data_IF_083535119802
#
_entry.id   IF_083535119802
#
_cell.length_a   1.000
_cell.length_b   1.000
_cell.length_c   1.000
_cell.angle_alpha   90.00
_cell.angle_beta   90.00
_cell.angle_gamma   90.00
#
_symmetry.space_group_name_H-M   'P 1'
#
loop_
_entity.id
_entity.type
_entity.pdbx_description
1 polymer ?
#
# COMPACT_ATOMS: atom_id res chain seq x y z
N UNK A 1 -1.74 -14.80 -31.26
CA UNK A 1 -2.69 -14.53 -30.55
C UNK A 1 -2.78 -14.64 -28.64
N UNK A 2 -2.32 -13.34 -28.07
CA UNK A 2 -2.12 -13.48 -26.41
C UNK A 2 -4.40 -13.61 -26.26
N UNK A 3 -4.45 -15.19 -25.55
CA UNK A 3 -5.37 -15.10 -24.48
C UNK A 3 -5.67 -14.18 -23.32
N UNK A 4 -6.38 -13.40 -23.07
CA UNK A 4 -6.84 -13.17 -21.76
C UNK A 4 -7.12 -14.81 -20.77
N UNK A 5 -6.04 -15.00 -20.23
CA UNK A 5 -6.72 -16.13 -18.75
C UNK A 5 -7.50 -15.81 -17.83
N UNK A 6 -7.61 -14.72 -17.45
CA UNK A 6 -8.35 -14.56 -16.79
C UNK A 6 -7.72 -14.49 -15.03
N UNK A 7 -8.52 -14.54 -13.92
CA UNK A 7 -8.42 -14.73 -12.66
C UNK A 7 -9.41 -15.00 -11.98
N UNK A 8 -8.84 -15.81 -10.87
CA UNK A 8 -9.27 -16.13 -10.07
C UNK A 8 -9.63 -15.55 -8.54
N UNK A 9 -10.91 -15.01 -7.68
CA UNK A 9 -11.10 -13.76 -6.33
C UNK A 9 -11.75 -14.82 -5.57
N UNK A 10 -11.50 -14.17 -4.23
CA UNK A 10 -11.95 -15.36 -2.85
C UNK A 10 -11.51 -14.11 -2.22
N UNK A 11 -12.72 -14.63 -1.28
CA UNK A 11 -12.00 -13.75 0.14
C UNK A 11 -11.32 -15.49 1.03
N UNK A 12 -9.96 -14.68 2.08
CA UNK A 12 -9.47 -15.68 2.92
C UNK A 12 -9.76 -15.48 4.58
N UNK A 13 -9.00 -16.00 5.09
CA UNK A 13 -9.10 -16.08 6.74
C UNK A 13 -7.50 -15.78 6.51
N UNK A 14 -7.00 -14.89 7.14
CA UNK A 14 -5.75 -15.00 7.40
C UNK A 14 -5.16 -14.12 9.03
N UNK A 15 -3.89 -14.70 9.72
CA UNK A 15 -3.49 -14.45 11.21
C UNK A 15 -3.31 -12.79 11.18
N UNK A 16 -3.83 -11.78 10.90
CA UNK A 16 -3.15 -10.51 11.59
C UNK A 16 -2.76 -9.99 12.95
N UNK A 17 -2.48 -8.78 13.17
CA UNK A 17 -1.95 -8.51 14.41
C UNK A 17 -2.23 -9.24 16.07
N UNK A 18 -1.22 -10.03 16.58
CA UNK A 18 -1.51 -10.81 17.77
C UNK A 18 -2.43 -12.05 17.23
N UNK A 19 -2.38 -12.80 16.04
CA UNK A 19 -2.90 -13.64 15.48
C UNK A 19 -4.73 -13.46 15.24
N UNK A 20 -5.20 -12.35 15.52
CA UNK A 20 -6.29 -12.43 15.32
C UNK A 20 -6.97 -12.79 13.87
N UNK A 21 -7.54 -13.47 13.52
CA UNK A 21 -8.33 -13.49 12.43
C UNK A 21 -9.06 -12.06 11.75
N UNK A 22 -8.48 -12.03 10.63
CA UNK A 22 -8.81 -11.09 9.72
C UNK A 22 -9.31 -11.63 8.15
N UNK A 23 -9.92 -10.76 7.45
CA UNK A 23 -10.35 -11.41 6.25
C UNK A 23 -10.02 -10.27 5.41
N UNK A 24 -8.81 -10.98 4.14
CA UNK A 24 -8.63 -10.81 3.26
C UNK A 24 -8.98 -11.10 1.99
N UNK A 25 -9.14 -10.49 0.89
CA UNK A 25 -9.71 -10.29 -0.78
C UNK A 25 -8.29 -10.61 -1.46
N UNK A 26 -8.21 -11.74 -1.86
CA UNK A 26 -6.95 -12.51 -3.14
C UNK A 26 -7.20 -12.09 -4.64
N UNK A 27 -6.67 -12.09 -5.10
CA UNK A 27 -7.14 -11.97 -6.85
C UNK A 27 -5.47 -12.85 -7.33
N UNK A 28 -5.58 -13.73 -8.02
CA UNK A 28 -4.81 -14.56 -8.54
C UNK A 28 -4.59 -14.60 -9.71
N UNK A 29 -3.69 -14.67 -10.76
CA UNK A 29 -4.22 -14.56 -12.03
C UNK A 29 -3.89 -15.98 -12.63
N UNK A 30 -4.67 -16.66 -13.05
CA UNK A 30 -4.82 -17.96 -14.04
C UNK A 30 -3.60 -18.49 -14.98
N UNK A 31 -2.71 -19.51 -14.70
CA UNK A 31 -1.81 -19.35 -15.70
C UNK A 31 -0.84 -20.71 -14.16
N UNK A 32 0.16 -21.02 -14.93
CA UNK A 32 1.15 -21.66 -14.09
C UNK A 32 1.83 -21.75 -13.25
N UNK A 33 1.77 -20.11 -13.36
CA UNK A 33 2.59 -19.30 -12.14
C UNK A 33 4.38 -20.15 -12.09
N UNK A 34 5.19 -19.39 -11.42
CA UNK A 34 5.43 -18.60 -10.24
C UNK A 34 4.82 -17.41 -10.31
N UNK A 35 4.02 -16.51 -9.80
CA UNK A 35 3.97 -14.82 -10.03
C UNK A 35 4.42 -14.12 -8.71
N UNK A 36 4.96 -12.91 -8.87
CA UNK A 36 5.29 -11.97 -8.03
C UNK A 36 3.82 -11.74 -7.06
N UNK A 37 4.63 -11.52 -5.70
CA UNK A 37 3.19 -11.38 -4.58
C UNK A 37 3.38 -9.41 -4.30
N UNK A 38 2.06 -9.01 -4.42
CA UNK A 38 1.83 -8.01 -3.91
C UNK A 38 0.55 -7.38 -2.60
N UNK A 39 0.96 -7.20 -1.61
CA UNK A 39 0.79 -7.38 -0.77
C UNK A 39 0.08 -5.49 -0.33
N UNK A 40 -1.65 -5.21 -0.30
CA UNK A 40 -2.26 -4.14 -0.49
C UNK A 40 -2.65 -3.54 0.66
N UNK A 41 -2.25 -2.51 0.48
CA UNK A 41 -2.17 -1.59 2.56
C UNK A 41 -3.64 -0.43 2.23
N UNK A 42 -4.93 -0.61 2.57
CA UNK A 42 -5.37 0.33 2.25
C UNK A 42 -5.93 1.80 2.66
N UNK A 43 -6.59 3.10 2.08
CA UNK A 43 -6.64 3.92 2.47
C UNK A 43 -7.40 4.02 3.67
N UNK A 44 -7.28 5.33 4.66
CA UNK A 44 -8.20 5.29 5.63
C UNK A 44 -9.81 5.16 4.70
N UNK A 45 -10.32 6.05 4.23
CA UNK A 45 -11.43 5.12 3.51
C UNK A 45 -11.89 4.23 3.74
N UNK A 46 -11.14 2.95 3.51
CA UNK A 46 -11.47 1.42 4.32
C UNK A 46 -11.62 0.68 3.54
N UNK A 47 -11.66 -0.26 3.60
CA UNK A 47 -11.46 -2.09 3.26
C UNK A 47 -12.69 -1.46 1.32
N UNK A 48 -12.27 -0.95 0.70
CA UNK A 48 -13.26 -0.67 -0.09
C UNK A 48 -13.76 -1.17 -1.95
N UNK A 49 -14.49 -0.76 -2.32
CA UNK A 49 -14.64 -1.31 -3.79
C UNK A 49 -12.82 -1.12 -4.64
N UNK A 50 -12.61 0.31 -4.49
CA UNK A 50 -11.28 0.76 -5.09
C UNK A 50 -10.55 -0.11 -4.76
N UNK A 51 -10.19 -0.94 -3.31
CA UNK A 51 -9.22 -1.61 -3.15
C UNK A 51 -9.21 -3.17 -3.54
N UNK A 52 -10.57 -3.46 -4.12
CA UNK A 52 -11.07 -4.81 -4.50
C UNK A 52 -10.82 -4.79 -6.00
N UNK A 53 -11.09 -3.66 -6.42
CA UNK A 53 -10.74 -3.63 -7.99
C UNK A 53 -9.39 -3.09 -8.06
N UNK A 54 -8.44 -2.68 -7.32
CA UNK A 54 -6.98 -2.75 -7.37
C UNK A 54 -5.69 -3.57 -7.06
N UNK A 55 -6.96 -5.09 -6.46
CA UNK A 55 -6.28 -5.76 -6.07
C UNK A 55 -6.05 -6.75 -7.69
N UNK A 56 -7.69 -6.88 -7.94
CA UNK A 56 -7.58 -7.60 -9.76
C UNK A 56 -7.05 -6.72 -10.53
N UNK A 57 -6.95 -5.83 -10.27
CA UNK A 57 -5.76 -5.14 -11.13
C UNK A 57 -4.52 -5.30 -11.33
N UNK A 58 -3.85 -5.96 -10.18
CA UNK A 58 -2.59 -6.34 -10.04
C UNK A 58 -2.69 -7.98 -10.90
N UNK A 59 -3.34 -8.57 -10.27
CA UNK A 59 -4.03 -9.82 -10.90
C UNK A 59 -3.86 -9.92 -12.61
N UNK A 60 -4.39 -9.07 -12.78
CA UNK A 60 -4.60 -9.02 -14.65
C UNK A 60 -3.65 -8.43 -14.93
N UNK A 61 -2.20 -8.18 -14.12
CA UNK A 61 -0.98 -7.99 -14.97
C UNK A 61 0.24 -8.77 -14.05
N UNK A 62 -0.35 -9.86 -13.73
CA UNK A 62 0.31 -11.36 -13.60
C UNK A 62 0.81 -11.21 -12.22
N UNK A 63 0.48 -10.58 -11.12
CA UNK A 63 1.00 -10.66 -9.94
C UNK A 63 -0.14 -11.20 -9.14
N UNK A 64 0.17 -12.33 -7.82
CA UNK A 64 -0.58 -12.86 -7.18
C UNK A 64 -1.17 -11.21 -5.99
N UNK A 65 -2.22 -11.00 -5.70
CA UNK A 65 -2.37 -9.24 -4.48
C UNK A 65 -3.46 -10.42 -4.00
N UNK A 66 -3.16 -9.68 -2.61
CA UNK A 66 -4.03 -9.61 -1.57
C UNK A 66 -4.03 -8.36 -0.50
N UNK A 67 -5.28 -7.83 -0.25
CA UNK A 67 -6.09 -6.95 0.73
C UNK A 67 -6.86 -7.15 1.47
N UNK A 68 -5.93 -6.94 3.10
CA UNK A 68 -5.99 -7.38 4.08
C UNK A 68 -7.49 -6.26 4.60
N UNK A 69 -8.39 -6.87 5.25
CA UNK A 69 -9.18 -5.75 5.51
C UNK A 69 -8.81 -5.44 7.17
N UNK A 70 -7.91 -4.31 7.07
CA UNK A 70 -7.55 -3.56 8.50
C UNK A 70 -8.57 -3.03 9.52
N UNK A 71 -9.65 -2.94 9.12
CA UNK A 71 -10.68 -3.06 10.01
C UNK A 71 -11.73 -4.05 10.23
N UNK A 72 -11.27 -5.18 10.58
CA UNK A 72 -12.16 -6.12 10.76
C UNK A 72 -12.22 -6.13 11.82
N UNK A 73 -11.82 -5.69 13.29
CA UNK A 73 -11.80 -5.59 14.60
C UNK A 73 -13.12 -4.16 14.66
N UNK A 74 -13.07 -3.31 13.27
CA UNK A 74 -14.00 -2.02 13.39
C UNK A 74 -15.29 -2.39 13.09
N UNK A 75 -16.26 -3.81 12.33
CA UNK A 75 -17.34 -4.00 12.14
C UNK A 75 -17.08 -5.31 11.27
N UNK A 76 -15.70 -5.81 11.13
CA UNK A 76 -15.91 -7.27 9.86
C UNK A 76 -16.36 -6.82 8.55
N UNK A 77 -16.04 -7.73 7.65
CA UNK A 77 -15.98 -7.64 6.33
C UNK A 77 -17.60 -7.27 5.65
N UNK A 78 -18.18 -7.47 6.54
CA UNK A 78 -19.56 -7.25 5.84
C UNK A 78 -20.39 -5.87 6.21
N UNK A 79 -19.55 -4.87 7.07
CA UNK A 79 -19.80 -3.64 7.63
C UNK A 79 -19.57 -2.36 6.18
N UNK A 80 -20.85 -1.56 6.59
CA UNK A 80 -20.53 -0.54 5.31
C UNK A 80 -19.30 0.17 5.63
N UNK A 81 -18.08 0.13 4.86
CA UNK A 81 -16.64 0.12 4.39
C UNK A 81 -16.65 2.29 4.92
N UNK A 82 -17.67 2.79 4.48
CA UNK A 82 -17.90 4.16 4.50
C UNK A 82 -18.27 4.46 6.34
N UNK A 83 -19.03 3.85 6.78
CA UNK A 83 -19.86 4.22 7.67
C UNK A 83 -18.47 3.50 8.74
N UNK A 84 -17.35 2.74 8.80
CA UNK A 84 -16.08 2.13 9.55
C UNK A 84 -15.13 3.07 8.78
N UNK A 85 -14.74 3.42 7.95
CA UNK A 85 -14.21 4.59 7.59
C UNK A 85 -14.57 5.87 8.12
N UNK A 86 -15.53 6.23 8.43
CA UNK A 86 -16.00 7.23 8.92
C UNK A 86 -15.62 7.27 10.59
N UNK A 87 -16.13 6.61 11.31
CA UNK A 87 -15.95 5.91 12.71
C UNK A 87 -14.29 6.25 12.92
N UNK A 88 -13.51 4.96 12.23
CA UNK A 88 -11.51 5.16 12.56
C UNK A 88 -11.20 6.35 12.22
N UNK A 89 -11.84 7.22 11.45
CA UNK A 89 -11.43 8.44 11.16
C UNK A 89 -11.46 9.37 11.91
N UNK A 90 -12.52 9.16 13.17
CA UNK A 90 -13.02 10.15 14.41
C UNK A 90 -12.54 9.81 15.54
N UNK A 91 -11.77 8.15 15.68
CA UNK A 91 -11.27 8.14 16.63
C UNK A 91 -9.60 8.56 16.64
N UNK A 92 -9.04 8.71 15.23
CA UNK A 92 -7.65 9.02 14.98
C UNK A 92 -7.08 8.10 14.39
N UNK A 93 -7.18 7.08 13.79
CA UNK A 93 -6.94 6.11 13.00
C UNK A 93 -6.64 4.64 13.31
N UNK A 94 -6.17 3.44 12.77
CA UNK A 94 -5.42 2.57 13.61
C UNK A 94 -4.02 2.64 13.79
N UNK A 95 -3.98 1.89 14.86
CA UNK A 95 -2.68 1.98 15.74
C UNK A 95 -1.25 1.39 14.77
N UNK A 96 -0.44 2.31 14.11
CA UNK A 96 0.82 1.59 12.97
C UNK A 96 1.26 0.32 13.38
N UNK A 97 1.31 -0.08 14.75
CA UNK A 97 1.90 -1.27 14.94
C UNK A 97 0.95 -2.67 14.82
N UNK A 98 -0.42 -2.19 14.94
CA UNK A 98 -1.95 -3.19 14.33
C UNK A 98 -1.09 -3.30 12.79
N UNK A 99 -1.46 -2.28 12.21
CA UNK A 99 -1.54 -1.74 10.71
C UNK A 99 -0.36 -2.98 10.39
N UNK A 100 0.96 -3.15 10.73
CA UNK A 100 2.13 -3.51 10.59
C UNK A 100 1.83 -4.69 10.93
N UNK A 101 1.48 -5.50 12.40
CA UNK A 101 0.61 -7.16 12.18
C UNK A 101 0.09 -7.71 11.17
N UNK A 102 -0.97 -6.81 10.81
CA UNK A 102 -1.67 -7.14 9.84
C UNK A 102 -1.28 -7.40 8.83
N UNK A 103 -0.30 -6.73 8.24
CA UNK A 103 0.34 -6.44 6.98
C UNK A 103 1.27 -7.84 6.91
N UNK A 104 2.17 -7.73 8.19
CA UNK A 104 2.90 -9.27 8.27
C UNK A 104 2.03 -10.22 8.27
N UNK A 105 1.01 -10.72 8.70
CA UNK A 105 0.07 -11.45 8.51
C UNK A 105 0.04 -11.54 6.85
N UNK A 106 -0.43 -10.59 6.19
CA UNK A 106 -0.60 -10.77 4.69
C UNK A 106 0.50 -10.82 4.29
N UNK A 107 2.29 -10.88 4.16
CA UNK A 107 3.26 -11.05 4.08
C UNK A 107 3.14 -12.47 4.19
N UNK A 108 2.92 -13.27 5.24
CA UNK A 108 3.81 -14.37 5.56
C UNK A 108 2.85 -15.60 5.03
N UNK A 109 0.95 -14.94 4.69
CA UNK A 109 0.28 -15.74 4.01
C UNK A 109 0.52 -15.83 2.04
N UNK A 110 1.05 -14.44 2.07
CA UNK A 110 2.00 -14.84 0.46
C UNK A 110 2.70 -15.35 0.31
N UNK A 111 3.80 -15.78 1.23
CA UNK A 111 4.82 -16.01 1.07
C UNK A 111 4.63 -17.77 1.24
N UNK A 112 3.83 -18.32 1.65
CA UNK A 112 3.15 -19.77 1.75
C UNK A 112 2.38 -19.86 1.00
N UNK A 113 2.21 -19.22 -0.55
CA UNK A 113 1.15 -19.59 -1.17
C UNK A 113 2.57 -20.36 -2.87
N UNK A 114 2.00 -21.74 -2.56
CA UNK A 114 2.58 -22.39 -3.72
C UNK A 114 2.90 -21.91 -5.60
N UNK A 115 2.43 -20.62 -5.52
CA UNK A 115 2.28 -20.24 -6.86
C UNK A 115 2.90 -18.67 -6.67
N UNK A 116 3.57 -18.51 -5.31
CA UNK A 116 4.16 -16.78 -5.64
C UNK A 116 5.37 -17.79 -5.62
N UNK A 117 5.83 -16.78 -6.31
CA UNK A 117 7.51 -16.80 -6.55
C UNK A 117 8.53 -16.37 -5.76
N UNK A 118 8.31 -16.25 -4.32
CA UNK A 118 9.36 -15.91 -3.22
C UNK A 118 9.88 -14.28 -3.32
N UNK A 119 9.17 -13.37 -3.91
CA UNK A 119 9.09 -12.29 -4.28
C UNK A 119 7.86 -11.43 -3.60
N UNK A 120 8.03 -10.57 -2.20
CA UNK A 120 6.90 -9.68 -2.08
C UNK A 120 6.96 -8.53 -2.37
N UNK A 121 5.99 -7.56 -3.20
CA UNK A 121 6.20 -6.26 -2.81
C UNK A 121 4.86 -5.53 -1.69
N UNK A 122 5.14 -4.04 -1.18
CA UNK A 122 4.03 -3.61 -0.91
C UNK A 122 3.49 -2.63 -1.82
N UNK A 123 2.27 -2.62 -1.42
CA UNK A 123 1.75 -1.09 -2.45
C UNK A 123 0.74 -0.71 -1.40
N UNK A 124 0.44 0.90 -1.02
CA UNK A 124 -0.51 1.04 -0.82
C UNK A 124 -0.75 3.02 -1.29
N UNK A 125 -1.75 3.32 -0.53
CA UNK A 125 -2.22 4.84 -0.58
C UNK A 125 -2.46 5.93 0.89
N UNK A 126 -2.27 7.15 0.32
CA UNK A 126 -2.75 7.63 1.12
C UNK A 126 -1.94 7.23 2.86
N UNK A 127 -3.00 6.97 3.90
CA UNK A 127 -2.56 6.17 5.21
C UNK A 127 -2.07 4.64 4.58
N UNK A 128 -2.54 4.38 3.61
CA UNK A 128 -1.79 2.66 3.37
C UNK A 128 -0.68 3.05 2.84
N UNK A 129 -0.45 4.34 2.14
CA UNK A 129 1.17 4.66 1.72
C UNK A 129 1.85 4.68 2.69
N UNK A 130 1.53 5.54 3.94
CA UNK A 130 2.49 5.73 4.94
C UNK A 130 3.06 4.28 5.68
N UNK A 131 1.78 3.61 5.77
CA UNK A 131 2.29 2.54 6.62
C UNK A 131 3.07 1.43 5.76
N UNK A 132 2.83 1.64 4.35
CA UNK A 132 3.93 0.81 3.32
C UNK A 132 5.39 1.13 3.76
N UNK A 133 5.48 2.24 3.72
CA UNK A 133 7.17 2.81 4.14
C UNK A 133 7.01 2.94 6.01
N UNK A 134 6.73 2.82 6.73
CA UNK A 134 6.83 2.01 7.86
C UNK A 134 6.81 0.72 8.20
N UNK A 135 6.49 -0.30 6.98
CA UNK A 135 6.45 -1.35 7.34
C UNK A 135 7.42 -2.01 6.56
N UNK A 136 8.41 -1.32 5.44
CA UNK A 136 9.40 -1.59 4.84
C UNK A 136 10.36 -1.32 5.59
N UNK A 137 10.26 0.14 6.23
CA UNK A 137 11.34 0.15 7.76
C UNK A 137 11.48 -0.81 8.77
N UNK A 138 10.04 -1.44 9.36
CA UNK A 138 10.62 -2.01 10.77
C UNK A 138 11.13 -3.41 10.12
N UNK A 139 10.59 -4.30 8.87
CA UNK A 139 10.91 -5.48 8.77
C UNK A 139 11.73 -5.63 7.36
N UNK A 140 12.32 -6.76 7.31
CA UNK A 140 13.14 -6.64 6.12
C UNK A 140 12.81 -7.99 5.28
N UNK A 141 11.67 -8.14 4.97
CA UNK A 141 10.80 -9.67 4.66
C UNK A 141 9.79 -8.90 3.23
N UNK A 142 10.56 -7.93 2.24
CA UNK A 142 9.91 -7.41 1.15
C UNK A 142 10.83 -7.02 0.42
N UNK A 143 10.88 -7.29 -1.23
CA UNK A 143 11.41 -6.86 -2.14
C UNK A 143 11.81 -5.47 -2.45
N UNK A 144 10.42 -4.78 -2.87
CA UNK A 144 9.93 -3.11 -2.65
C UNK A 144 8.65 -2.86 -2.30
N UNK A 145 8.17 -1.29 -2.34
CA UNK A 145 7.62 -0.71 -1.96
C UNK A 145 6.99 0.54 -2.70
N UNK A 146 5.88 0.40 -2.65
CA UNK A 146 5.53 1.48 -3.53
C UNK A 146 4.41 2.64 -2.38
N UNK A 147 4.72 3.56 -2.42
CA UNK A 147 3.78 4.93 -1.31
C UNK A 147 3.30 5.70 -2.41
N UNK A 148 1.83 5.19 -2.70
CA UNK A 148 0.85 6.91 -3.15
C UNK A 148 0.88 7.48 -2.33
N UNK A 149 1.42 9.20 -2.33
CA UNK A 149 0.82 10.32 -1.19
C UNK A 149 0.75 9.65 0.01
N UNK A 150 1.78 9.23 0.85
CA UNK A 150 1.24 9.13 1.99
C UNK A 150 1.75 9.72 3.00
N UNK A 151 0.26 10.51 3.54
CA UNK A 151 0.17 11.60 4.39
C UNK A 151 0.86 10.80 5.70
N UNK A 152 1.91 12.48 6.07
CA UNK A 152 1.98 12.21 7.82
C UNK A 152 3.50 11.42 7.60
N UNK A 153 3.76 11.30 7.03
CA UNK A 153 5.48 10.43 6.75
C UNK A 153 6.01 11.58 7.65
N UNK A 154 6.02 12.26 6.93
CA UNK A 154 6.95 13.69 7.83
C UNK A 154 5.66 14.01 8.94
N UNK A 155 6.29 14.56 10.38
CA UNK A 155 5.14 14.79 11.44
C UNK A 155 5.81 15.48 12.21
N UNK A 156 5.24 16.65 12.90
CA UNK A 156 5.75 17.11 14.44
C UNK A 156 5.35 16.32 15.30
N UNK A 157 6.55 16.71 16.49
CA UNK A 157 6.55 16.26 17.69
C UNK A 157 4.44 16.05 18.31
N UNK A 158 4.42 17.20 17.99
CA UNK A 158 3.14 17.57 19.03
C UNK A 158 1.91 16.47 18.44
N UNK A 159 2.22 16.19 16.71
CA UNK A 159 1.12 15.06 16.11
C UNK A 159 1.34 13.42 16.59
N UNK A 160 2.65 13.58 17.16
CA UNK A 160 2.53 11.76 17.74
C UNK A 160 1.74 11.64 19.15
N UNK A 161 1.29 10.59 19.12
CA UNK A 161 0.22 9.95 20.27
C UNK A 161 0.73 8.16 20.15
N UNK A 162 -0.36 7.91 21.39
CA UNK A 162 -0.35 6.63 21.56
C UNK A 162 0.05 5.72 20.08
N UNK A 163 -0.98 5.93 19.09
CA UNK A 163 -1.60 5.16 17.98
C UNK A 163 -0.18 5.04 16.82
N UNK A 164 0.47 6.69 16.90
CA UNK A 164 1.23 6.64 16.02
C UNK A 164 2.72 7.46 17.31
N UNK A 165 3.50 6.58 17.73
CA UNK A 165 4.80 6.98 18.75
C UNK A 165 5.64 7.80 18.23
N UNK A 166 6.20 7.33 16.40
CA UNK A 166 7.22 7.54 15.75
C UNK A 166 6.77 8.60 14.63
N UNK A 167 7.22 9.40 14.04
CA UNK A 167 7.57 9.84 12.71
C UNK A 167 7.75 9.14 11.86
N UNK A 168 7.71 8.74 10.43
CA UNK A 168 7.59 7.93 9.87
C UNK A 168 9.27 7.94 9.04
N UNK A 169 9.43 9.58 8.77
CA UNK A 169 10.51 9.91 8.42
C UNK A 169 11.37 9.69 9.43
N UNK A 170 11.72 9.38 10.81
CA UNK A 170 12.92 9.05 11.40
C UNK A 170 13.35 7.76 11.55
N UNK A 171 12.56 6.62 10.63
CA UNK A 171 12.58 5.38 10.36
C UNK A 171 13.53 4.96 9.31
N UNK A 172 13.88 6.20 8.17
CA UNK A 172 14.26 6.00 6.95
C UNK A 172 15.48 5.31 6.99
N UNK A 173 16.35 5.51 8.10
CA UNK A 173 17.68 5.01 7.94
C UNK A 173 17.47 3.11 8.20
N UNK A 174 16.41 2.61 8.39
CA UNK A 174 15.90 1.13 8.32
C UNK A 174 15.33 0.90 6.97
N UNK A 175 15.29 1.57 5.85
CA UNK A 175 14.46 1.07 5.12
C UNK A 175 15.17 0.15 4.66
N UNK A 176 14.53 -0.89 3.92
CA UNK A 176 15.06 -2.11 3.34
C UNK A 176 15.19 -2.69 1.93
N UNK A 177 14.47 -2.16 1.41
CA UNK A 177 13.67 -2.21 0.47
C UNK A 177 13.76 -1.16 -0.66
N UNK A 178 13.98 -1.28 -2.44
CA UNK A 178 13.66 0.19 -3.23
C UNK A 178 12.26 0.68 -2.87
N UNK A 179 12.24 2.30 -3.14
CA UNK A 179 10.93 3.17 -2.24
C UNK A 179 10.21 3.49 -4.06
N UNK A 180 9.07 2.99 -4.24
CA UNK A 180 8.33 4.06 -5.34
C UNK A 180 7.34 5.38 -5.16
N UNK A 181 7.59 6.21 -5.11
CA UNK A 181 7.00 7.53 -4.72
C UNK A 181 6.16 7.88 -5.71
N UNK A 182 4.86 8.48 -5.57
CA UNK A 182 3.94 8.82 -6.61
C UNK A 182 3.33 10.17 -5.67
N UNK A 183 3.29 11.38 -6.25
CA UNK A 183 2.74 12.78 -5.72
C UNK A 183 2.17 13.73 -6.61
N UNK A 184 1.42 13.92 -5.73
CA UNK A 184 0.89 15.25 -6.61
C UNK A 184 0.76 16.63 -6.27
N UNK A 185 1.31 17.85 -6.90
CA UNK A 185 2.11 19.21 -6.64
C UNK A 185 0.94 20.08 -6.19
N UNK A 186 -0.45 19.73 -5.98
CA UNK A 186 -1.19 20.52 -5.57
C UNK A 186 -2.26 19.38 -4.31
N UNK A 187 -1.27 18.81 -3.89
CA UNK A 187 -1.36 18.09 -2.35
C UNK A 187 -0.82 18.81 -1.27
N UNK A 188 -2.33 18.61 -0.57
CA UNK A 188 -1.74 19.18 0.63
C UNK A 188 -0.74 18.65 2.10
N UNK A 189 -1.70 17.25 1.84
CA UNK A 189 -0.87 16.37 2.99
C UNK A 189 -0.71 14.62 2.03
N UNK A 190 0.72 14.66 1.71
CA UNK A 190 1.83 15.63 2.39
C UNK A 190 1.71 17.01 0.59
N UNK A 191 2.38 18.17 1.59
CA UNK A 191 2.81 18.92 0.36
C UNK A 191 3.81 18.97 0.18
N UNK A 192 4.21 19.87 -1.09
CA UNK A 192 5.09 19.36 -1.61
C UNK A 192 7.10 19.59 -0.23
N UNK A 193 6.66 20.29 0.33
CA UNK A 193 7.51 20.45 0.94
C UNK A 193 7.78 19.22 2.52
N UNK A 194 6.83 18.49 2.12
CA UNK A 194 7.03 17.44 3.15
C UNK A 194 7.44 16.15 2.09
N UNK A 195 7.31 16.28 0.94
CA UNK A 195 7.94 15.43 -0.16
C UNK A 195 9.06 15.32 -0.08
N UNK A 196 9.84 17.04 -0.12
CA UNK A 196 11.46 17.22 -0.23
C UNK A 196 12.07 16.86 1.02
N UNK A 197 11.33 17.21 1.91
CA UNK A 197 11.53 16.68 3.26
C UNK A 197 12.22 15.19 3.00
N UNK A 198 11.08 14.80 2.94
CA UNK A 198 11.02 13.11 2.88
C UNK A 198 12.15 12.49 1.83
N UNK A 199 12.51 13.20 0.25
CA UNK A 199 12.86 12.97 -0.09
C UNK A 199 14.55 12.89 0.26
N UNK A 200 15.14 14.17 1.10
CA UNK A 200 16.00 14.57 1.41
C UNK A 200 16.40 13.68 2.61
N UNK A 201 15.96 13.02 3.30
CA UNK A 201 16.24 12.36 4.67
C UNK A 201 16.20 10.78 3.88
N UNK A 202 15.59 10.39 2.22
CA UNK A 202 16.04 9.02 1.70
C UNK A 202 17.71 9.41 1.06
N UNK A 203 17.95 10.32 0.81
CA UNK A 203 19.20 10.84 0.00
C UNK A 203 20.14 10.63 1.11
N UNK A 204 19.89 11.27 2.53
CA UNK A 204 21.05 10.85 3.50
C UNK A 204 21.62 9.85 3.95
N UNK A 205 20.60 9.26 3.99
CA UNK A 205 20.53 7.76 4.27
C UNK A 205 20.75 6.62 3.15
N UNK A 206 21.26 7.27 1.80
CA UNK A 206 21.56 6.48 0.88
C UNK A 206 20.42 5.15 0.12
N UNK A 207 19.65 5.78 0.80
CA UNK A 207 18.10 4.71 0.00
C UNK A 207 17.70 4.86 -1.35
N UNK A 208 17.73 3.73 -1.90
CA UNK A 208 17.27 3.35 -3.21
C UNK A 208 15.74 3.74 -3.26
N UNK A 209 15.60 4.97 -4.42
CA UNK A 209 14.17 5.53 -4.12
C UNK A 209 13.84 6.01 -5.96
N UNK A 210 12.37 6.01 -6.00
CA UNK A 210 12.15 6.47 -7.18
C UNK A 210 11.08 7.47 -6.52
N UNK A 211 11.28 8.86 -6.67
CA UNK A 211 10.02 9.95 -6.80
C UNK A 211 10.00 10.51 -7.61
N UNK A 212 8.13 10.59 -7.87
CA UNK A 212 7.60 11.24 -8.98
C UNK A 212 6.38 12.28 -8.81
N UNK A 213 6.48 13.09 -9.14
CA UNK A 213 5.45 14.56 -8.92
C UNK A 213 4.64 15.23 -10.01
N UNK A 214 3.78 15.24 -9.71
CA UNK A 214 2.46 15.96 -11.01
C UNK A 214 1.94 17.25 -10.70
N UNK A 215 2.23 17.66 -11.72
CA UNK A 215 1.33 18.90 -11.73
C UNK A 215 0.03 19.09 -12.03
N UNK A 216 -1.04 19.88 -11.29
CA UNK A 216 -2.43 19.54 -11.92
C UNK A 216 -3.27 18.48 -11.00
N UNK A 217 -1.80 17.50 -9.73
CA UNK A 217 -2.71 16.58 -9.30
C UNK A 217 -2.59 16.78 -8.25
N UNK A 218 -3.76 16.68 -7.23
CA UNK A 218 -4.11 16.85 -5.44
C UNK A 218 -3.65 15.36 -5.26
N UNK A 219 -4.10 15.57 -3.63
CA UNK A 219 -4.29 13.89 -2.95
C UNK A 219 -5.50 12.92 -3.88
N UNK A 220 -4.75 11.83 -3.96
CA UNK A 220 -6.33 10.92 -4.24
C UNK A 220 -6.29 11.03 -5.80
N UNK A 221 -4.95 11.54 -6.82
CA UNK A 221 -5.54 11.45 -8.17
C UNK A 221 -5.37 10.13 -8.97
N UNK A 222 -5.63 8.93 -8.81
CA UNK A 222 -5.84 7.83 -8.89
C UNK A 222 -6.88 6.89 -8.55
N UNK A 223 -8.19 7.78 -7.82
CA UNK A 223 -9.28 7.61 -7.42
C UNK A 223 -10.48 8.20 -8.44
N UNK A 224 -10.43 7.04 -9.40
CA UNK A 224 -11.42 6.70 -10.59
C UNK A 224 -12.59 7.72 -10.47
N UNK A 225 -13.33 6.63 -9.27
CA UNK A 225 -14.26 7.29 -8.96
C UNK A 225 -14.42 9.00 -8.05
N UNK A 226 -13.79 9.46 -8.01
CA UNK A 226 -13.96 10.88 -7.16
C UNK A 226 -13.39 12.01 -8.07
N UNK A 227 -14.08 12.74 -7.93
CA UNK A 227 -13.83 14.27 -8.27
C UNK A 227 -12.18 14.60 -9.00
N UNK A 228 -11.36 14.36 -7.66
CA UNK A 228 -9.77 14.46 -7.80
C UNK A 228 -8.78 13.52 -8.74
N UNK A 229 -10.09 12.46 -10.05
CA UNK A 229 -9.44 11.74 -10.57
C UNK A 229 -8.47 12.50 -11.73
N UNK A 230 -6.91 11.90 -11.95
CA UNK A 230 -6.48 12.79 -12.91
C UNK A 230 -5.98 12.09 -14.16
N UNK A 231 -6.95 11.35 -15.14
CA UNK A 231 -6.77 10.34 -15.98
C UNK A 231 -5.08 9.93 -16.53
N UNK A 232 -4.79 11.36 -17.04
CA UNK A 232 -3.21 11.41 -17.66
C UNK A 232 -2.18 10.86 -16.64
N UNK A 233 -2.34 11.51 -15.58
CA UNK A 233 -1.28 11.28 -14.69
C UNK A 233 -1.67 10.07 -13.95
N UNK A 234 -2.95 9.57 -13.57
CA UNK A 234 -2.70 8.28 -13.43
C UNK A 234 -2.34 7.05 -14.00
N UNK A 235 -2.55 7.45 -15.66
CA UNK A 235 -2.24 6.17 -16.21
C UNK A 235 -0.46 6.16 -16.50
N UNK A 236 0.21 7.53 -16.83
CA UNK A 236 1.28 7.17 -16.02
C UNK A 236 2.26 6.83 -14.87
N UNK A 237 1.37 7.15 -14.00
CA UNK A 237 1.75 6.48 -12.81
C UNK A 237 1.47 4.72 -12.59
N UNK A 238 0.30 4.73 -13.04
CA UNK A 238 0.15 2.81 -13.41
C UNK A 238 1.24 2.12 -14.18
N UNK A 239 1.82 2.73 -15.19
CA UNK A 239 3.03 2.47 -16.28
C UNK A 239 4.61 2.67 -15.35
N UNK A 240 4.59 3.52 -14.32
CA UNK A 240 5.64 3.62 -13.46
C UNK A 240 5.88 2.54 -12.58
N UNK A 241 4.40 2.33 -11.55
CA UNK A 241 4.46 1.26 -10.79
C UNK A 241 4.64 -0.16 -11.36
N UNK A 242 3.81 -0.54 -12.32
CA UNK A 242 4.26 -1.92 -13.21
C UNK A 242 5.56 -2.07 -13.67
N UNK A 243 6.27 -0.73 -13.94
CA UNK A 243 7.88 -0.93 -14.52
C UNK A 243 9.08 -1.25 -13.85
N UNK A 244 8.44 -0.35 -12.12
CA UNK A 244 9.13 -0.68 -11.16
C UNK A 244 9.35 -1.90 -10.61
N UNK A 245 8.10 -2.63 -10.06
CA UNK A 245 7.50 -3.70 -9.47
C UNK A 245 8.40 -4.97 -10.84
N UNK A 246 8.41 -4.52 -12.38
CA UNK A 246 8.90 -5.78 -13.31
C UNK A 246 10.27 -5.72 -13.06
N UNK A 247 10.61 -4.15 -12.60
CA UNK A 247 12.66 -3.97 -12.54
C UNK A 247 13.11 -4.95 -10.57
N UNK A 248 12.19 -5.08 -10.16
CA UNK A 248 12.44 -5.42 -8.66
C UNK A 248 12.19 -6.77 -8.00
N UNK A 249 10.93 -7.29 -9.14
CA UNK A 249 10.24 -8.45 -8.46
C UNK A 249 10.62 -9.65 -9.75
N UNK A 250 10.88 -9.43 -10.73
CA UNK A 250 11.61 -10.32 -11.19
C UNK A 250 12.27 -11.42 -10.73
N UNK A 251 12.57 -12.55 -11.61
CA UNK A 251 13.54 -13.78 -10.84
C UNK A 251 14.94 -13.25 -11.57
#
# INVERSE_FOLDING_TARGET
MSFYRGMTCENVTIKGDKGTPITAYVARPSGPGPFPGVVLIHHLPGWSELYIETTRRFAHHGYLAICANLYEREGGSDANPDDVGARVRAEGGVADAQVVGDTEGAVKWMRSQPDCNGKVALFGSCSGGRHAFIYACQRKDVDACIELWGGRVVMGKEELNTKTPVAPIDMTKDLCCPLLGLFGNDDRAPSPEQVNEHEAELKKHGKSYEFHRYDGASHGFFYWHRPLYRPEQAMDGWSKVFAFYGKHLAK
#
